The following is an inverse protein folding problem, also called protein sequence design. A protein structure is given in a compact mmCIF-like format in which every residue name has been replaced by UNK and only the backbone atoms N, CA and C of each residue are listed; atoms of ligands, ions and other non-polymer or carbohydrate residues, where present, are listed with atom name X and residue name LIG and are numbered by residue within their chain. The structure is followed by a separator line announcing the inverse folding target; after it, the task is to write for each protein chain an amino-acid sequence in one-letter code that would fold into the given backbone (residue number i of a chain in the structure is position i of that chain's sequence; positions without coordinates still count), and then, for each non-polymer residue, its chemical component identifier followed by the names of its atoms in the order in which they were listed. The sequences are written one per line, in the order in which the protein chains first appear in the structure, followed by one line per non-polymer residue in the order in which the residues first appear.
data_IF_609397366896
#
_entry.id   IF_609397366896
#
_cell.length_a   1.000
_cell.length_b   1.000
_cell.length_c   1.000
_cell.angle_alpha   90.00
_cell.angle_beta   90.00
_cell.angle_gamma   90.00
#
_symmetry.space_group_name_H-M   'P 1'
#
loop_
_entity.id
_entity.type
_entity.pdbx_description
1 polymer ?
#
# COMPACT_ATOMS: atom_id res chain seq x y z
N UNK A 1 -31.77 -8.36 -4.11
CA UNK A 1 -31.60 -7.99 -2.97
C UNK A 1 -30.22 -8.53 -2.41
N UNK A 2 -30.25 -9.96 -2.77
CA UNK A 2 -28.72 -10.35 -2.55
C UNK A 2 -27.10 -9.68 -3.82
N UNK A 3 -27.35 -9.79 -4.82
CA UNK A 3 -26.76 -9.23 -6.18
C UNK A 3 -26.45 -7.68 -5.69
N UNK A 4 -26.93 -7.06 -5.24
CA UNK A 4 -27.17 -5.20 -5.21
C UNK A 4 -26.22 -5.59 -4.14
N UNK A 5 -26.21 -6.07 -2.37
CA UNK A 5 -25.13 -5.90 -1.27
C UNK A 5 -23.78 -6.81 -2.26
N UNK A 6 -23.57 -7.73 -2.74
CA UNK A 6 -22.35 -8.23 -3.11
C UNK A 6 -21.61 -7.15 -4.18
N UNK A 7 -22.71 -6.52 -5.00
CA UNK A 7 -21.57 -5.26 -5.34
C UNK A 7 -21.04 -4.15 -4.70
N UNK A 8 -22.36 -3.69 -3.57
CA UNK A 8 -22.01 -2.42 -2.91
C UNK A 8 -20.69 -3.05 -2.22
N UNK A 9 -20.38 -4.12 -1.99
CA UNK A 9 -19.69 -4.63 -1.25
C UNK A 9 -17.98 -4.74 -1.45
N UNK A 10 -18.16 -4.85 -3.12
CA UNK A 10 -16.99 -5.22 -3.86
C UNK A 10 -16.61 -3.12 -4.01
N UNK A 11 -17.89 -2.65 -4.74
CA UNK A 11 -17.46 -0.94 -5.21
C UNK A 11 -16.59 -0.75 -3.96
N UNK A 12 -17.03 -1.35 -2.13
CA UNK A 12 -16.35 -0.32 -1.28
C UNK A 12 -15.21 -0.42 -0.91
N UNK A 13 -14.31 -1.95 -1.63
CA UNK A 13 -13.28 -1.94 -1.70
C UNK A 13 -12.00 -1.11 -2.45
N UNK A 14 -12.68 -0.20 -3.58
CA UNK A 14 -12.69 0.81 -4.60
C UNK A 14 -11.52 1.90 -3.41
N UNK A 15 -11.85 2.46 -2.44
CA UNK A 15 -11.27 3.15 -1.88
C UNK A 15 -9.85 2.92 -1.44
N UNK A 16 -9.66 1.75 -0.61
CA UNK A 16 -8.87 0.86 0.55
C UNK A 16 -7.57 0.49 -0.53
N UNK A 17 -8.40 0.31 -1.86
CA UNK A 17 -7.49 -0.26 -2.72
C UNK A 17 -6.38 1.08 -3.80
N UNK A 18 -6.72 1.73 -3.69
CA UNK A 18 -6.88 3.06 -4.01
C UNK A 18 -5.60 3.59 -3.24
N UNK A 19 -5.60 3.56 -1.84
CA UNK A 19 -5.25 3.86 -0.47
C UNK A 19 -3.94 3.02 -0.87
N UNK A 20 -3.59 1.76 -0.92
CA UNK A 20 -2.62 0.76 -0.82
C UNK A 20 -2.01 0.99 -1.78
N UNK A 21 -2.50 1.71 -3.50
CA UNK A 21 -1.77 1.81 -4.23
C UNK A 21 -0.73 3.20 -4.45
N UNK A 22 -1.75 4.13 -3.60
CA UNK A 22 -0.72 5.41 -3.21
C UNK A 22 0.50 5.17 -2.15
N UNK A 23 0.09 4.34 -1.06
CA UNK A 23 1.10 3.82 -0.06
C UNK A 23 2.27 3.29 -0.33
N UNK A 24 2.01 2.17 -1.37
CA UNK A 24 3.23 1.64 -2.01
C UNK A 24 3.60 2.61 -3.06
N UNK A 25 3.40 3.51 -3.74
CA UNK A 25 4.00 4.24 -4.74
C UNK A 25 4.65 5.42 -4.04
N UNK A 26 4.41 5.72 -2.54
CA UNK A 26 5.49 6.55 -1.95
C UNK A 26 6.68 5.79 -1.43
N UNK A 27 6.21 4.48 -1.12
CA UNK A 27 7.20 3.62 -0.34
C UNK A 27 8.41 3.37 -1.73
N UNK A 28 7.72 2.88 -3.27
CA UNK A 28 8.85 3.21 -4.27
C UNK A 28 9.52 4.20 -4.45
N UNK A 29 8.72 5.63 -4.33
CA UNK A 29 9.53 6.60 -4.67
C UNK A 29 10.68 7.03 -3.44
N UNK A 30 10.41 6.77 -2.33
CA UNK A 30 11.53 6.66 -1.43
C UNK A 30 12.33 5.74 -1.73
N UNK A 31 12.30 4.69 -1.89
CA UNK A 31 13.66 3.49 -2.17
C UNK A 31 14.04 3.78 -3.43
N UNK A 32 13.37 4.55 -4.67
CA UNK A 32 14.28 4.99 -5.43
C UNK A 32 14.80 6.18 -5.70
N UNK A 33 14.47 7.31 -4.64
CA UNK A 33 15.53 8.32 -4.39
C UNK A 33 16.78 7.86 -3.57
N UNK A 34 16.67 6.75 -2.59
CA UNK A 34 17.56 6.54 -1.66
C UNK A 34 18.01 5.12 -2.33
N UNK A 35 17.97 4.74 -3.03
CA UNK A 35 18.58 3.17 -3.66
C UNK A 35 19.19 3.23 -4.58
N UNK A 36 17.71 4.02 -5.56
CA UNK A 36 18.44 3.29 -6.87
C UNK A 36 19.17 4.71 -7.66
N UNK A 37 19.17 6.28 -7.15
CA UNK A 37 19.37 7.48 -7.95
C UNK A 37 21.10 7.16 -7.15
N UNK A 38 22.45 7.85 -8.09
CA UNK A 38 23.40 7.52 -7.78
C UNK A 38 23.63 8.77 -7.20
N UNK A 39 24.46 9.04 -5.70
CA UNK A 39 24.33 10.40 -5.36
C UNK A 39 25.75 10.65 -5.04
N UNK A 40 26.62 9.71 -6.09
CA UNK A 40 28.33 10.30 -6.25
C UNK A 40 28.30 11.31 -6.67
N UNK A 41 28.15 11.89 -7.29
CA UNK A 41 28.23 12.89 -7.89
C UNK A 41 27.98 14.72 -7.14
N UNK A 42 26.91 14.32 -6.05
CA UNK A 42 26.84 15.19 -4.96
C UNK A 42 27.46 15.22 -3.20
N UNK A 43 27.48 13.84 -2.96
CA UNK A 43 28.22 13.27 -2.06
C UNK A 43 29.60 12.94 -1.67
N UNK A 44 30.37 12.63 -2.97
CA UNK A 44 31.97 12.07 -3.37
C UNK A 44 31.78 10.65 -2.87
N UNK A 45 31.07 10.11 -2.62
CA UNK A 45 30.83 8.65 -1.65
C UNK A 45 29.94 7.76 -2.58
N UNK A 46 30.20 7.01 -3.30
CA UNK A 46 29.35 6.02 -4.06
C UNK A 46 28.75 4.85 -2.99
N UNK A 47 29.36 4.71 -1.90
CA UNK A 47 28.74 3.97 -0.78
C UNK A 47 28.19 4.83 0.30
N UNK A 48 27.10 5.94 0.14
CA UNK A 48 26.48 6.48 0.91
C UNK A 48 24.88 6.32 1.05
N UNK A 49 24.82 5.37 1.61
CA UNK A 49 23.17 4.87 1.96
C UNK A 49 22.84 5.41 3.18
N UNK A 50 22.70 6.08 3.79
CA UNK A 50 21.97 6.69 4.73
C UNK A 50 20.65 7.15 4.92
N UNK A 51 19.78 6.27 5.37
CA UNK A 51 18.39 7.17 6.33
C UNK A 51 18.42 7.95 7.00
N UNK A 52 18.07 9.00 7.31
CA UNK A 52 17.63 9.69 8.68
C UNK A 52 16.89 9.24 9.63
N UNK A 53 16.60 9.44 10.69
CA UNK A 53 15.93 8.89 11.54
C UNK A 53 14.14 8.63 11.19
N UNK A 54 14.31 10.37 11.07
CA UNK A 54 13.21 10.27 10.03
C UNK A 54 12.21 9.71 8.90
N UNK A 55 13.39 9.54 8.30
CA UNK A 55 13.15 9.22 6.56
C UNK A 55 12.86 7.36 7.15
N UNK A 56 13.28 6.66 7.97
CA UNK A 56 12.96 5.53 8.53
C UNK A 56 11.91 5.27 9.45
N UNK A 57 11.70 6.38 9.99
CA UNK A 57 9.86 6.41 10.98
C UNK A 57 8.90 6.76 9.99
N UNK A 58 8.77 7.29 9.05
CA UNK A 58 8.39 7.93 7.80
C UNK A 58 8.36 6.33 6.49
N UNK A 59 8.99 5.69 6.10
CA UNK A 59 9.35 4.50 5.91
C UNK A 59 8.49 3.10 6.20
N UNK A 60 8.63 3.03 7.12
CA UNK A 60 7.90 2.29 8.69
C UNK A 60 6.14 2.46 8.74
N UNK A 61 6.07 3.78 9.25
CA UNK A 61 4.81 4.24 8.64
C UNK A 61 3.66 4.10 7.70
N UNK A 62 4.74 4.14 6.41
CA UNK A 62 3.92 4.21 4.58
C UNK A 62 3.66 3.07 4.92
N UNK A 63 4.79 1.76 5.27
CA UNK A 63 5.33 0.35 5.13
C UNK A 63 3.13 -0.56 5.71
N UNK A 64 3.55 0.09 7.48
CA UNK A 64 2.17 -0.06 8.05
C UNK A 64 1.06 0.13 7.27
N UNK A 65 0.91 1.65 6.83
CA UNK A 65 -0.13 1.91 6.22
C UNK A 65 -0.52 0.93 4.56
N UNK A 66 0.04 0.33 4.04
CA UNK A 66 -0.03 0.00 2.81
C UNK A 66 -0.53 -1.46 3.49
N UNK A 67 0.13 -2.14 4.39
CA UNK A 67 -0.22 -3.51 4.68
C UNK A 67 -1.60 -3.49 5.66
N UNK A 68 -1.98 -2.13 6.18
CA UNK A 68 -3.24 -2.33 6.69
C UNK A 68 -4.49 -1.95 5.89
N UNK A 69 -4.15 -1.31 4.70
CA UNK A 69 -4.65 -1.58 3.12
C UNK A 69 -5.46 -2.44 2.47
N UNK A 70 -4.19 -3.40 2.42
CA UNK A 70 -4.13 -4.83 2.08
C UNK A 70 -4.88 -5.75 2.88
N UNK A 71 -4.91 -5.59 3.94
CA UNK A 71 -6.00 -6.42 4.96
C UNK A 71 -6.88 -6.28 4.42
N UNK A 72 -7.54 -4.50 4.80
CA UNK A 72 -8.93 -4.37 4.33
C UNK A 72 -9.14 -4.92 3.23
N UNK A 73 -8.57 -4.72 2.08
CA UNK A 73 -9.06 -4.98 0.81
C UNK A 73 -9.15 -6.64 0.77
N UNK A 74 -8.54 -7.48 1.81
CA UNK A 74 -8.78 -9.06 1.78
C UNK A 74 -9.83 -9.58 2.28
N UNK A 75 -10.05 -8.68 3.93
CA UNK A 75 -11.39 -8.74 4.58
C UNK A 75 -12.64 -8.83 3.78
N UNK A 76 -12.71 -7.75 3.54
CA UNK A 76 -13.94 -6.72 2.43
C UNK A 76 -13.73 -7.86 1.11
N UNK A 77 -12.72 -8.27 1.16
CA UNK A 77 -13.27 -9.14 -0.71
C UNK A 77 -13.68 -10.77 0.05
N UNK A 78 -13.51 -10.87 0.74
CA UNK A 78 -13.66 -12.33 2.18
C UNK A 78 -15.08 -11.98 2.05
N UNK A 79 -15.45 -11.37 2.63
CA UNK A 79 -17.05 -11.23 3.16
C UNK A 79 -17.90 -10.31 1.71
N UNK A 80 -17.49 -10.53 0.64
CA UNK A 80 -17.94 -10.48 -0.27
C UNK A 80 -18.43 -11.77 -0.99
N UNK A 81 -17.58 -12.52 -1.16
CA UNK A 81 -17.30 -13.96 -1.45
C UNK A 81 -18.59 -14.72 -1.20
N UNK A 82 -18.89 -14.84 0.78
CA UNK A 82 -19.38 -14.97 1.85
C UNK A 82 -20.37 -14.85 1.69
N UNK A 83 -21.47 -13.37 0.60
CA UNK A 83 -22.52 -12.92 0.99
C UNK A 83 -22.71 -13.61 -0.96
N UNK A 84 -22.29 -13.68 -1.47
CA UNK A 84 -22.39 -14.20 -2.49
C UNK A 84 -22.80 -15.43 -2.43
N UNK A 85 -22.00 -16.62 -1.54
CA UNK A 85 -22.12 -17.76 -1.43
C UNK A 85 -23.37 -18.35 -0.75
N UNK A 86 -24.05 -17.18 0.55
CA UNK A 86 -25.05 -17.50 1.49
C UNK A 86 -26.25 -16.67 0.33
N UNK A 87 -26.20 -16.97 -0.78
CA UNK A 87 -27.41 -16.11 -1.92
C UNK A 87 -27.52 -17.06 -2.98
N UNK A 88 -26.44 -18.37 -3.02
CA UNK A 88 -27.07 -19.41 -4.05
C UNK A 88 -27.51 -20.77 -2.99
#
# INVERSE_FOLDING_TARGET
MAEAKFRDALLALENPICDAENAISILMNILHSRFDQDHAEVTGDKSHWYLSENEISDFMYIGHQAKRHIHEIKEGFNTAIEQRRATQ
#
